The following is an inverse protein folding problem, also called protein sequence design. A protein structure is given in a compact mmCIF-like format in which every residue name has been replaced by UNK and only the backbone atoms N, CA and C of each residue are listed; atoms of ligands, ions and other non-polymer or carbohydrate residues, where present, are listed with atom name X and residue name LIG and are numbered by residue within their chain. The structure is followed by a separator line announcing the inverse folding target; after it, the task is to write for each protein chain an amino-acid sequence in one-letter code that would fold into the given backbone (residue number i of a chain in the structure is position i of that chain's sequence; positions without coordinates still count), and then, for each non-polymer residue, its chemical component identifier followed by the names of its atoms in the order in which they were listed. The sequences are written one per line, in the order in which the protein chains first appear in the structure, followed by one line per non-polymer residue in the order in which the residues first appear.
data_IF_879467959250
#
_entry.id   IF_879467959250
#
_cell.length_a   1.000
_cell.length_b   1.000
_cell.length_c   1.000
_cell.angle_alpha   90.00
_cell.angle_beta   90.00
_cell.angle_gamma   90.00
#
_symmetry.space_group_name_H-M   'P 1'
#
loop_
_entity.id
_entity.type
_entity.pdbx_description
1 polymer ?
#
# COMPACT_ATOMS: atom_id res chain seq x y z
N UNK A 1 -2.36 0.72 12.38
CA UNK A 1 -3.32 2.16 11.89
C UNK A 1 -4.34 1.64 11.68
N UNK A 2 -5.62 2.73 12.24
CA UNK A 2 -7.21 2.26 12.00
C UNK A 2 -7.76 3.43 11.88
N UNK A 3 -8.83 3.33 11.99
CA UNK A 3 -10.50 4.13 11.33
C UNK A 3 -10.57 4.87 10.01
N UNK A 4 -11.49 5.66 9.82
CA UNK A 4 -11.93 6.14 8.95
C UNK A 4 -10.86 7.40 8.13
N UNK A 5 -11.14 6.72 6.92
CA UNK A 5 -10.58 7.39 6.01
C UNK A 5 -11.19 7.87 4.23
N UNK A 6 -10.81 9.05 4.14
CA UNK A 6 -11.17 8.92 2.42
C UNK A 6 -10.42 8.55 1.79
N UNK A 7 -10.82 7.65 0.38
CA UNK A 7 -9.68 6.51 -0.10
C UNK A 7 -10.50 7.09 -1.42
N UNK A 8 -9.40 7.39 -2.17
CA UNK A 8 -9.33 7.89 -3.73
C UNK A 8 -9.19 9.30 -4.00
N UNK A 9 -8.86 9.64 -4.86
CA UNK A 9 -8.66 11.18 -5.48
C UNK A 9 -9.58 12.09 -5.41
N UNK A 10 -9.30 13.41 -4.76
CA UNK A 10 -10.63 14.26 -5.16
C UNK A 10 -10.51 15.21 -6.25
N UNK A 11 -9.14 14.83 -7.36
CA UNK A 11 -8.94 15.23 -8.79
C UNK A 11 -7.78 14.87 -9.40
N UNK A 12 -7.50 14.57 -10.35
CA UNK A 12 -6.65 14.04 -11.15
C UNK A 12 -6.79 13.31 -11.85
N UNK A 13 -5.49 12.48 -13.39
CA UNK A 13 -5.78 12.30 -14.59
C UNK A 13 -6.39 11.03 -14.78
N UNK A 14 -6.59 10.06 -14.02
CA UNK A 14 -7.69 8.46 -13.92
C UNK A 14 -8.33 8.74 -13.37
N UNK A 15 -9.78 8.09 -14.23
CA UNK A 15 -11.16 8.42 -13.46
C UNK A 15 -11.34 7.33 -12.64
N UNK A 16 -10.31 6.41 -12.43
CA UNK A 16 -10.87 4.88 -11.51
C UNK A 16 -10.95 5.11 -10.22
N UNK A 17 -9.56 6.63 -9.99
CA UNK A 17 -9.42 7.12 -8.83
C UNK A 17 -10.43 7.78 -7.88
N UNK A 18 -11.99 7.78 -8.57
CA UNK A 18 -12.53 9.09 -8.38
C UNK A 18 -14.08 7.93 -8.50
N UNK A 19 -14.86 8.39 -7.21
CA UNK A 19 -14.80 9.35 -6.39
C UNK A 19 -13.97 9.57 -4.94
N UNK A 20 -13.36 10.10 -4.52
CA UNK A 20 -13.11 10.00 -2.91
C UNK A 20 -14.09 9.55 -2.14
N UNK A 21 -14.51 8.27 -1.72
CA UNK A 21 -15.39 8.04 -0.88
C UNK A 21 -14.79 7.47 1.08
N UNK A 22 -15.66 7.80 2.10
CA UNK A 22 -15.32 7.41 3.14
C UNK A 22 -15.22 5.52 3.54
N UNK A 23 -14.23 5.61 4.14
CA UNK A 23 -14.12 4.11 4.51
C UNK A 23 -13.62 3.93 5.82
N UNK A 24 -14.19 2.60 6.51
CA UNK A 24 -13.41 2.40 8.17
C UNK A 24 -12.60 1.43 7.71
N UNK A 25 -11.53 1.55 7.95
CA UNK A 25 -10.30 0.62 8.36
C UNK A 25 -10.14 -0.11 9.63
N UNK A 26 -10.43 -1.05 9.68
CA UNK A 26 -10.30 -1.61 11.02
C UNK A 26 -8.67 -1.67 11.67
N UNK A 27 -8.34 -1.47 12.53
CA UNK A 27 -6.99 -2.06 13.33
C UNK A 27 -6.24 -2.81 12.28
N UNK A 28 -5.32 -2.94 12.14
CA UNK A 28 -4.33 -3.71 11.49
C UNK A 28 -2.65 -2.82 11.45
N UNK A 29 -1.92 -4.08 11.50
CA UNK A 29 -0.13 -3.78 11.20
C UNK A 29 -0.20 -4.04 9.98
N UNK A 30 0.82 -3.47 9.38
CA UNK A 30 1.18 -3.92 7.97
C UNK A 30 3.37 -3.55 7.61
N UNK A 31 3.33 -4.13 7.39
CA UNK A 31 4.96 -4.44 7.05
C UNK A 31 5.23 -3.37 6.54
N UNK A 32 6.97 -2.97 7.31
CA UNK A 32 7.78 -1.62 7.20
C UNK A 32 7.55 -1.45 5.62
N UNK A 33 8.19 -2.22 5.18
CA UNK A 33 8.92 -2.75 3.94
C UNK A 33 8.15 -3.33 2.54
N UNK A 34 8.70 -3.40 1.52
CA UNK A 34 8.03 -4.43 0.27
C UNK A 34 8.66 -6.05 1.13
N UNK A 35 8.01 -7.15 0.90
CA UNK A 35 8.82 -8.49 1.08
C UNK A 35 9.87 -8.59 0.01
N UNK A 36 11.09 -8.90 0.69
CA UNK A 36 12.51 -9.00 0.28
C UNK A 36 12.62 -10.43 -0.76
N UNK A 37 13.69 -10.24 -1.07
CA UNK A 37 13.87 -11.43 -1.73
C UNK A 37 14.71 -12.64 -0.75
N UNK A 38 15.49 -12.51 0.02
CA UNK A 38 15.67 -12.90 1.05
C UNK A 38 14.52 -13.66 2.15
N UNK A 39 13.78 -12.90 2.15
CA UNK A 39 12.65 -13.22 3.11
C UNK A 39 11.53 -14.18 2.06
N UNK A 40 11.04 -14.07 0.78
CA UNK A 40 10.72 -15.08 0.18
C UNK A 40 11.65 -16.12 -0.07
N UNK A 41 12.88 -16.16 0.08
CA UNK A 41 13.69 -17.24 -0.30
C UNK A 41 13.55 -18.02 0.85
N UNK A 42 13.23 -17.97 2.06
CA UNK A 42 12.84 -18.49 3.58
C UNK A 42 11.87 -19.17 3.22
N UNK A 43 10.56 -18.70 2.52
CA UNK A 43 9.50 -19.08 2.17
C UNK A 43 9.44 -20.34 1.06
N UNK A 44 10.23 -20.23 0.31
CA UNK A 44 10.53 -21.09 -0.74
C UNK A 44 11.37 -22.57 -0.13
N UNK A 45 12.39 -21.95 0.76
CA UNK A 45 12.87 -23.26 1.09
C UNK A 45 12.02 -23.70 2.83
N UNK A 46 11.18 -23.42 3.38
CA UNK A 46 10.46 -23.87 4.25
C UNK A 46 9.54 -24.94 3.43
N UNK A 47 9.10 -24.55 2.67
CA UNK A 47 7.43 -25.41 2.56
C UNK A 47 7.71 -25.89 0.66
N UNK A 48 8.83 -25.85 -0.20
CA UNK A 48 9.26 -26.34 -1.68
C UNK A 48 8.43 -25.11 -2.41
N UNK A 49 7.78 -24.70 -2.21
CA UNK A 49 7.24 -23.26 -3.10
C UNK A 49 7.39 -22.76 -4.18
N UNK A 50 7.66 -22.99 -5.59
CA UNK A 50 8.46 -22.76 -6.45
C UNK A 50 9.02 -20.84 -6.60
N UNK A 51 10.09 -20.98 -6.55
CA UNK A 51 11.30 -19.80 -6.53
C UNK A 51 10.36 -18.45 -8.12
N UNK A 52 10.62 -17.46 -7.91
CA UNK A 52 10.21 -16.29 -9.22
C UNK A 52 10.89 -16.86 -10.05
N UNK A 53 10.27 -16.99 -11.38
CA UNK A 53 10.92 -17.42 -12.62
C UNK A 53 12.26 -16.79 -13.31
N UNK A 54 12.59 -16.00 -12.44
CA UNK A 54 13.50 -15.09 -13.23
C UNK A 54 15.03 -15.37 -12.40
N UNK A 55 14.70 -16.30 -11.08
CA UNK A 55 15.37 -16.53 -10.19
C UNK A 55 16.28 -17.66 -10.86
N UNK A 56 17.81 -17.87 -11.08
CA UNK A 56 18.27 -18.95 -11.71
C UNK A 56 18.68 -19.67 -10.52
N UNK A 57 18.83 -21.25 -10.89
CA UNK A 57 18.48 -22.00 -10.02
C UNK A 57 18.35 -22.09 -8.75
N UNK A 58 16.77 -21.35 -8.57
CA UNK A 58 16.33 -21.28 -7.36
C UNK A 58 17.05 -20.01 -6.29
N UNK A 59 17.65 -19.46 -6.99
CA UNK A 59 18.49 -18.35 -6.40
C UNK A 59 18.29 -16.73 -6.77
N UNK A 60 17.84 -15.68 -5.98
CA UNK A 60 17.68 -14.70 -6.04
C UNK A 60 19.02 -14.25 -6.76
N UNK A 61 19.59 -12.95 -7.59
CA UNK A 61 20.65 -12.33 -7.63
C UNK A 61 21.43 -12.18 -6.93
N UNK A 62 22.58 -12.34 -6.86
CA UNK A 62 23.60 -11.60 -5.68
C UNK A 62 23.98 -10.27 -5.28
N UNK A 63 24.06 -10.54 -4.18
CA UNK A 63 24.08 -8.62 -3.89
C UNK A 63 22.10 -7.92 -3.60
N UNK A 64 21.15 -9.24 -4.19
CA UNK A 64 20.39 -8.60 -4.02
C UNK A 64 19.00 -8.88 -2.86
N UNK A 65 19.42 -9.75 -1.86
CA UNK A 65 18.64 -9.94 -0.64
C UNK A 65 17.92 -8.83 0.03
N UNK A 66 18.38 -7.73 -0.15
CA UNK A 66 17.38 -6.37 0.60
C UNK A 66 16.41 -6.36 -0.11
N UNK A 67 16.72 -6.30 -1.84
CA UNK A 67 15.94 -5.89 -2.69
C UNK A 67 14.25 -6.28 -2.61
N UNK A 68 12.78 -5.83 -2.85
CA UNK A 68 11.62 -6.36 -3.08
C UNK A 68 11.53 -7.61 -4.08
N UNK A 69 11.01 -8.67 -3.89
CA UNK A 69 10.28 -9.38 -4.64
C UNK A 69 9.93 -8.86 -5.73
N UNK A 70 10.46 -9.87 -6.41
CA UNK A 70 9.35 -9.18 -7.46
C UNK A 70 9.07 -10.20 -8.53
N UNK A 71 8.08 -9.95 -9.61
CA UNK A 71 8.02 -11.17 -11.06
C UNK A 71 6.90 -12.19 -9.90
N UNK A 72 5.98 -11.97 -8.84
CA UNK A 72 5.37 -12.50 -8.09
C UNK A 72 4.02 -12.66 -8.57
N UNK A 73 3.39 -13.51 -9.09
CA UNK A 73 1.78 -12.79 -9.28
C UNK A 73 0.47 -13.00 -7.79
N UNK A 74 -0.32 -12.98 -8.32
CA UNK A 74 -1.13 -12.65 -6.68
C UNK A 74 -1.24 -13.70 -5.77
N UNK A 75 -1.45 -14.73 -6.36
CA UNK A 75 -1.32 -15.94 -5.71
C UNK A 75 -0.17 -16.40 -4.66
N UNK A 76 1.05 -16.37 -5.71
CA UNK A 76 2.50 -16.21 -4.82
C UNK A 76 2.23 -15.54 -3.86
N UNK A 77 2.02 -14.22 -3.88
CA UNK A 77 2.07 -13.20 -2.72
C UNK A 77 1.09 -13.82 -1.91
N UNK A 78 -0.01 -14.09 -2.08
CA UNK A 78 -1.54 -14.79 -0.97
C UNK A 78 -1.06 -15.97 -0.32
N UNK A 79 0.04 -16.80 -0.85
CA UNK A 79 1.18 -18.00 -0.43
C UNK A 79 1.88 -17.57 0.51
N UNK A 80 2.67 -16.84 -0.03
CA UNK A 80 3.96 -16.19 0.93
C UNK A 80 2.74 -15.74 2.62
N UNK A 81 2.18 -14.67 2.11
CA UNK A 81 1.50 -13.89 3.39
C UNK A 81 1.06 -14.90 4.22
N UNK A 82 0.03 -15.96 3.97
CA UNK A 82 -0.36 -16.91 4.53
C UNK A 82 0.25 -17.74 5.17
N UNK A 83 1.95 -18.09 4.71
CA UNK A 83 3.05 -18.67 5.34
C UNK A 83 3.21 -18.08 6.51
N UNK A 84 3.57 -16.95 5.79
CA UNK A 84 3.92 -15.33 7.01
C UNK A 84 3.30 -15.33 8.41
N UNK A 85 1.95 -16.11 8.63
CA UNK A 85 0.67 -16.05 9.65
C UNK A 85 0.51 -14.23 9.07
N UNK A 86 0.30 -13.92 7.96
CA UNK A 86 -0.70 -12.61 7.58
C UNK A 86 -1.54 -12.65 6.06
N UNK A 87 -1.75 -11.67 5.88
CA UNK A 87 -2.60 -11.62 4.35
C UNK A 87 -1.89 -10.42 3.36
N UNK A 88 -2.61 -10.30 2.63
CA UNK A 88 -1.99 -9.20 1.26
C UNK A 88 -3.18 -7.65 2.21
N UNK A 89 -2.53 -6.52 2.28
CA UNK A 89 -3.66 -5.41 2.28
C UNK A 89 -4.56 -5.13 1.63
N UNK A 90 -5.91 -4.47 2.40
CA UNK A 90 -6.96 -4.12 1.27
C UNK A 90 -6.62 -3.03 -0.05
N UNK A 91 -6.59 -2.10 -0.86
CA UNK A 91 -6.53 -1.18 -1.41
C UNK A 91 -6.94 0.13 -0.13
N UNK A 92 -7.66 0.11 0.34
CA UNK A 92 -7.66 1.01 1.49
C UNK A 92 -7.01 1.19 2.56
N UNK A 93 -6.49 -0.32 2.86
CA UNK A 93 -5.85 -0.24 3.99
C UNK A 93 -4.15 0.07 3.81
N UNK A 94 -3.85 0.04 2.63
CA UNK A 94 -2.64 0.61 1.64
C UNK A 94 -2.93 1.99 1.32
N UNK A 95 -3.54 2.27 0.69
CA UNK A 95 -3.94 3.86 1.05
C UNK A 95 -3.68 4.69 2.27
N UNK A 96 -4.40 4.17 3.30
CA UNK A 96 -4.54 4.70 4.42
C UNK A 96 -3.22 4.47 5.01
N UNK A 97 -2.42 3.90 4.85
CA UNK A 97 -0.57 3.19 5.35
C UNK A 97 -0.10 4.18 4.69
N UNK A 98 -0.40 4.59 3.52
CA UNK A 98 0.90 5.79 2.54
C UNK A 98 0.54 6.92 2.53
N UNK A 99 -0.83 7.16 2.66
CA UNK A 99 -1.16 8.41 2.93
C UNK A 99 -1.50 9.77 4.02
N UNK A 100 -1.59 8.67 5.35
CA UNK A 100 -1.96 9.01 6.77
C UNK A 100 -3.37 9.57 6.70
N UNK A 101 -3.93 10.30 6.97
CA UNK A 101 -5.28 10.66 7.82
C UNK A 101 -5.54 12.65 7.11
N UNK A 102 -4.71 12.78 6.04
CA UNK A 102 -4.86 14.48 5.49
C UNK A 102 -5.16 14.40 4.33
N UNK A 103 -5.04 13.38 3.35
CA UNK A 103 -5.22 13.79 2.22
C UNK A 103 -4.22 13.80 1.02
N UNK A 104 -2.59 13.68 1.82
CA UNK A 104 -1.99 13.97 0.50
C UNK A 104 -1.65 13.01 -0.59
N UNK A 105 -1.02 13.51 -1.81
CA UNK A 105 -0.88 13.20 -2.50
C UNK A 105 0.72 11.76 -3.07
N UNK A 106 1.30 12.17 -1.99
CA UNK A 106 2.63 11.03 -1.94
C UNK A 106 2.69 11.10 -0.26
N UNK A 107 3.23 9.84 0.04
CA UNK A 107 3.40 9.60 1.14
C UNK A 107 4.36 10.83 2.16
N UNK A 108 4.96 11.90 1.48
CA UNK A 108 5.91 12.91 1.93
C UNK A 108 5.02 14.52 1.90
N UNK A 109 4.07 14.24 1.29
CA UNK A 109 3.07 15.30 1.03
C UNK A 109 2.81 15.79 -0.12
N UNK A 110 2.42 16.88 -0.55
CA UNK A 110 1.37 16.74 -1.74
C UNK A 110 2.54 17.36 -3.28
N UNK A 111 3.67 17.53 -2.85
CA UNK A 111 4.93 17.84 -4.20
C UNK A 111 5.43 16.99 -4.34
N UNK A 112 5.62 16.28 -5.86
CA UNK A 112 6.40 15.25 -6.10
C UNK A 112 8.13 15.58 -6.33
N UNK A 113 8.62 14.51 -6.18
CA UNK A 113 10.34 14.50 -5.70
C UNK A 113 10.74 13.32 -5.90
N UNK A 114 12.00 13.29 -6.53
CA UNK A 114 12.42 12.01 -7.04
C UNK A 114 13.69 11.40 -6.22
N UNK A 115 13.73 12.39 -5.06
CA UNK A 115 15.03 11.81 -4.08
C UNK A 115 13.94 11.32 -2.67
N UNK A 116 12.75 10.92 -2.97
CA UNK A 116 12.05 10.06 -1.95
C UNK A 116 11.34 9.21 -2.32
N UNK A 117 11.65 8.89 -3.46
CA UNK A 117 10.57 7.48 -4.10
C UNK A 117 11.65 7.14 -5.10
N UNK A 118 11.66 5.74 -5.74
CA UNK A 118 12.14 4.99 -6.65
C UNK A 118 11.24 5.37 -8.26
N UNK A 119 11.06 6.40 -8.59
CA UNK A 119 10.76 6.73 -10.59
C UNK A 119 11.42 6.08 -11.40
N UNK A 120 10.60 6.54 -12.29
CA UNK A 120 11.58 6.38 -13.70
C UNK A 120 12.00 7.59 -13.60
N UNK A 121 13.12 7.08 -14.31
CA UNK A 121 14.21 8.35 -14.37
C UNK A 121 14.81 8.22 -16.15
N UNK A 122 14.47 9.16 -16.95
CA UNK A 122 14.89 9.42 -18.41
C UNK A 122 16.54 10.19 -18.01
N UNK A 123 17.32 8.98 -18.01
CA UNK A 123 18.48 8.61 -18.76
C UNK A 123 19.63 10.21 -18.68
N UNK A 124 20.30 9.87 -17.19
CA UNK A 124 21.64 11.00 -16.80
C UNK A 124 22.11 10.90 -16.06
N UNK A 125 22.55 9.45 -15.80
CA UNK A 125 23.58 8.50 -14.69
C UNK A 125 23.16 8.17 -13.44
N UNK A 126 21.91 7.92 -13.31
CA UNK A 126 20.92 7.58 -12.12
C UNK A 126 20.77 6.01 -12.97
N UNK A 127 20.71 5.22 -11.36
CA UNK A 127 20.43 3.40 -11.47
C UNK A 127 19.22 3.04 -12.11
N UNK A 128 19.28 2.74 -12.91
CA UNK A 128 17.86 2.14 -13.86
C UNK A 128 17.46 0.72 -12.92
N UNK A 129 16.47 0.45 -12.29
CA UNK A 129 15.78 -0.59 -11.60
C UNK A 129 15.52 -0.64 -10.50
N UNK A 130 15.49 -1.42 -9.70
CA UNK A 130 14.89 -1.40 -7.98
C UNK A 130 16.03 -1.00 -7.73
N UNK A 131 15.23 -0.68 -6.14
CA UNK A 131 16.63 -0.12 -5.53
C UNK A 131 16.38 -1.11 -3.60
N UNK A 132 16.99 -1.46 -2.64
CA UNK A 132 16.99 -2.01 -1.78
C UNK A 132 16.14 -1.20 -0.93
N UNK A 133 15.06 -2.29 -0.43
CA UNK A 133 14.04 -1.55 0.68
C UNK A 133 14.62 -0.82 1.37
N UNK A 134 14.02 0.51 1.78
CA UNK A 134 14.06 1.32 2.57
C UNK A 134 15.55 2.57 2.07
N UNK A 135 15.78 2.25 1.18
CA UNK A 135 16.47 3.36 0.51
C UNK A 135 16.09 4.51 0.49
N UNK A 136 14.63 4.76 0.61
CA UNK A 136 14.78 6.39 0.45
C UNK A 136 13.78 6.91 2.32
N UNK A 137 14.89 7.24 2.67
CA UNK A 137 13.96 7.46 4.47
C UNK A 137 13.79 8.38 4.32
N UNK A 138 13.59 9.83 3.38
CA UNK A 138 12.68 10.98 3.42
C UNK A 138 11.02 10.78 2.89
N UNK A 139 11.15 9.13 1.95
CA UNK A 139 9.97 8.91 1.18
C UNK A 139 9.13 8.20 2.38
N UNK A 140 8.87 8.25 3.59
CA UNK A 140 8.73 7.40 4.51
C UNK A 140 7.09 8.01 5.08
N UNK A 141 6.42 7.28 4.96
CA UNK A 141 4.57 7.30 4.89
C UNK A 141 4.47 8.38 6.80
N UNK A 142 3.19 8.73 6.70
CA UNK A 142 3.14 9.11 8.03
C UNK A 142 2.57 7.69 9.43
N UNK A 143 2.77 6.84 9.05
CA UNK A 143 2.85 5.82 9.98
C UNK A 143 4.10 4.88 9.97
N UNK A 144 5.00 5.06 8.97
CA UNK A 144 6.64 4.86 9.48
C UNK A 144 6.60 3.61 8.07
N UNK A 145 6.00 3.60 7.17
CA UNK A 145 5.56 2.58 6.12
C UNK A 145 6.58 3.51 5.19
N UNK A 146 7.73 2.31 4.21
CA UNK A 146 8.98 2.98 3.15
C UNK A 146 8.39 2.64 2.29
N UNK A 147 8.96 3.22 0.70
CA UNK A 147 8.67 2.52 -0.30
C UNK A 147 7.19 2.50 -0.79
N UNK A 148 6.45 3.22 -0.35
CA UNK A 148 4.80 2.93 -0.62
C UNK A 148 4.53 4.03 -2.03
N UNK A 149 5.29 4.31 -2.71
CA UNK A 149 5.39 5.00 -4.09
C UNK A 149 6.49 4.63 -5.00
N UNK A 150 7.26 4.24 -5.45
CA UNK A 150 7.60 3.63 -6.44
C UNK A 150 8.53 2.25 -6.10
N UNK A 151 9.51 1.96 -6.70
CA UNK A 151 10.27 0.88 -6.47
C UNK A 151 9.59 -0.57 -7.25
N UNK A 152 8.55 -1.24 -6.40
CA UNK A 152 7.88 -2.42 -7.01
C UNK A 152 6.62 -1.58 -6.60
N UNK A 153 5.08 -1.67 -7.89
CA UNK A 153 4.24 -1.50 -7.78
C UNK A 153 3.58 -3.15 -6.70
N UNK A 154 2.52 -2.72 -5.71
CA UNK A 154 2.08 -3.55 -4.57
C UNK A 154 0.77 -4.56 -4.59
N UNK A 155 1.04 -5.55 -4.53
CA UNK A 155 -0.48 -6.17 -4.71
C UNK A 155 -1.33 -6.03 -3.70
N UNK A 156 -2.88 -6.10 -3.74
CA UNK A 156 -3.81 -6.27 -2.97
C UNK A 156 -4.70 -7.28 -2.94
N UNK A 157 -5.10 -7.31 -1.80
CA UNK A 157 -6.54 -8.45 -1.73
C UNK A 157 -7.63 -8.27 -3.00
N UNK A 158 -7.72 -6.85 -3.29
CA UNK A 158 -8.97 -6.32 -3.91
C UNK A 158 -8.95 -6.59 -5.17
N UNK A 159 -10.19 -7.09 -5.75
CA UNK A 159 -10.53 -6.87 -7.06
C UNK A 159 -10.93 -5.50 -7.39
N UNK A 160 -10.57 -5.40 -8.68
CA UNK A 160 -10.66 -4.12 -9.48
C UNK A 160 -12.10 -3.73 -9.85
N UNK A 161 -12.60 -3.45 -8.86
CA UNK A 161 -14.05 -2.51 -9.11
C UNK A 161 -14.16 -1.50 -8.99
N UNK A 162 -15.63 -0.64 -9.55
CA UNK A 162 -15.51 0.59 -8.91
C UNK A 162 -15.53 1.60 -8.02
N UNK A 163 -15.00 2.23 -7.43
CA UNK A 163 -14.97 2.75 -5.92
C UNK A 163 -16.94 2.98 -6.08
N UNK A 164 -17.55 3.28 -4.70
CA UNK A 164 -18.89 3.39 -4.44
C UNK A 164 -19.05 5.35 -4.85
N UNK A 165 -20.34 4.82 -5.50
CA UNK A 165 -20.90 6.28 -6.08
C UNK A 165 -19.77 6.92 -7.21
N UNK A 166 -19.00 5.81 -8.15
CA UNK A 166 -19.05 5.99 -9.13
C UNK A 166 -19.63 6.45 -10.22
N UNK A 167 -20.34 7.03 -11.13
CA UNK A 167 -21.51 7.15 -11.95
C UNK A 167 -21.22 6.03 -13.09
N UNK A 168 -21.79 4.97 -12.37
CA UNK A 168 -22.03 4.22 -14.02
C UNK A 168 -22.13 4.34 -15.49
N UNK A 169 -21.21 4.15 -16.19
CA UNK A 169 -21.43 5.10 -17.24
C UNK A 169 -20.58 6.03 -18.20
N UNK A 170 -20.19 6.76 -16.64
CA UNK A 170 -19.56 7.86 -17.03
C UNK A 170 -17.75 7.13 -16.92
N UNK A 171 -17.34 6.22 -16.08
CA UNK A 171 -16.07 5.21 -16.02
C UNK A 171 -16.36 4.06 -16.05
N UNK A 172 -17.10 3.74 -17.27
CA UNK A 172 -17.08 2.18 -18.37
C UNK A 172 -15.80 1.92 -18.31
N UNK A 173 -14.64 1.23 -17.31
CA UNK A 173 -13.73 0.41 -17.43
C UNK A 173 -14.27 -0.99 -17.53
N UNK A 174 -13.72 -1.38 -19.09
CA UNK A 174 -14.38 -3.18 -19.37
C UNK A 174 -13.99 -3.94 -18.77
N UNK A 175 -12.80 -3.49 -17.79
CA UNK A 175 -12.06 -4.80 -16.41
C UNK A 175 -12.41 -4.75 -15.27
N UNK A 176 -13.42 -3.67 -15.23
CA UNK A 176 -14.16 -3.86 -13.63
C UNK A 176 -14.89 -5.09 -13.53
N UNK A 177 -14.80 -5.54 -12.04
CA UNK A 177 -15.20 -6.77 -11.77
C UNK A 177 -14.26 -7.66 -11.38
N UNK A 178 -14.32 -9.17 -10.77
CA UNK A 178 -13.48 -10.24 -10.62
C UNK A 178 -12.73 -10.59 -11.56
N UNK A 179 -11.98 -9.54 -12.53
CA UNK A 179 -10.62 -10.57 -13.64
C UNK A 179 -9.81 -9.33 -13.52
N UNK A 180 -9.36 -8.65 -12.92
CA UNK A 180 -8.16 -8.14 -12.35
C UNK A 180 -7.84 -7.31 -10.82
N UNK A 181 -6.71 -8.32 -10.64
CA UNK A 181 -6.09 -7.58 -9.05
C UNK A 181 -6.07 -5.91 -8.74
N UNK A 182 -5.94 -5.77 -7.92
CA UNK A 182 -5.72 -4.05 -7.31
C UNK A 182 -3.96 -4.23 -7.30
N UNK A 183 -3.00 -3.35 -8.05
CA UNK A 183 -2.03 -3.56 -7.26
C UNK A 183 -1.66 -1.71 -7.02
N UNK A 184 -0.81 -1.14 -6.30
CA UNK A 184 -0.73 0.32 -5.72
C UNK A 184 0.37 0.90 -5.54
N UNK A 185 0.88 1.72 -5.38
CA UNK A 185 2.41 2.44 -5.18
C UNK A 185 3.16 2.77 -6.46
N UNK A 186 2.89 2.02 -7.84
CA UNK A 186 3.46 2.03 -8.93
C UNK A 186 4.80 1.59 -8.42
N UNK A 187 5.71 1.35 -9.68
CA UNK A 187 7.27 1.29 -9.63
C UNK A 187 8.49 2.11 -10.14
N UNK A 188 9.69 1.68 -10.37
CA UNK A 188 10.72 2.04 -10.67
C UNK A 188 10.43 2.41 -12.28
N UNK A 189 9.71 1.74 -13.23
CA UNK A 189 9.75 2.18 -14.43
C UNK A 189 8.25 3.07 -14.17
N UNK A 190 7.44 3.46 -13.35
CA UNK A 190 5.77 4.66 -13.49
C UNK A 190 7.13 6.43 -13.39
N UNK A 191 6.32 6.65 -14.38
CA UNK A 191 6.10 8.40 -14.74
C UNK A 191 5.13 8.84 -12.95
N UNK A 192 5.97 10.57 -12.49
CA UNK A 192 5.31 10.81 -11.62
C UNK A 192 3.72 10.93 -11.23
N UNK A 193 2.78 10.96 -12.54
CA UNK A 193 1.30 11.05 -12.35
C UNK A 193 0.55 9.38 -12.14
N UNK A 194 1.45 8.69 -12.33
CA UNK A 194 1.14 6.73 -11.67
C UNK A 194 2.03 6.25 -10.08
N UNK A 195 2.06 7.51 -9.64
CA UNK A 195 3.57 7.59 -8.48
C UNK A 195 2.35 8.02 -7.30
N UNK A 196 1.05 8.28 -7.25
CA UNK A 196 0.18 9.19 -6.39
C UNK A 196 -0.22 8.37 -5.32
N UNK A 197 -0.45 7.77 -4.38
CA UNK A 197 -1.37 7.28 -3.19
C UNK A 197 -2.50 6.75 -3.69
N UNK A 198 -3.33 7.56 -4.18
CA UNK A 198 -4.13 7.00 -5.29
C UNK A 198 -4.31 6.24 -6.47
N UNK A 199 -2.94 6.21 -6.73
CA UNK A 199 -2.70 5.61 -7.98
C UNK A 199 -3.44 4.08 -8.06
N UNK A 200 -4.21 3.70 -9.18
CA UNK A 200 -4.74 2.23 -9.06
C UNK A 200 -4.07 1.55 -9.85
N UNK A 201 -3.02 0.80 -9.89
CA UNK A 201 -2.47 -0.12 -11.24
C UNK A 201 -3.28 -1.65 -11.06
N UNK A 202 -3.60 -2.20 -12.01
CA UNK A 202 -4.70 -3.17 -12.14
C UNK A 202 -3.27 -4.85 -13.27
N UNK A 203 -3.63 -6.21 -12.56
CA UNK A 203 -3.02 -6.82 -13.41
C UNK A 203 -3.87 -8.31 -13.15
N UNK A 204 -3.63 -9.43 -13.90
CA UNK A 204 -4.65 -10.37 -14.23
C UNK A 204 -3.96 -11.02 -12.83
N UNK A 205 -4.67 -11.91 -11.99
CA UNK A 205 -3.98 -12.24 -10.55
C UNK A 205 -2.93 -13.42 -10.74
N UNK A 206 -3.08 -14.15 -12.44
CA UNK A 206 -1.91 -15.22 -12.33
C UNK A 206 -0.91 -14.88 -12.98
N UNK A 207 -0.88 -13.48 -14.08
CA UNK A 207 0.13 -12.66 -14.19
C UNK A 207 0.97 -11.74 -13.51
N UNK A 208 2.31 -12.58 -14.07
CA UNK A 208 4.02 -11.58 -13.30
C UNK A 208 4.15 -10.69 -14.03
N UNK A 209 4.99 -9.57 -13.00
CA UNK A 209 5.76 -8.48 -14.03
C UNK A 209 6.62 -8.05 -12.85
N UNK A 210 8.01 -7.91 -13.84
CA UNK A 210 9.08 -7.24 -13.05
C UNK A 210 9.30 -5.93 -12.03
N UNK A 211 7.55 -5.37 -12.50
CA UNK A 211 7.62 -4.07 -11.83
C UNK A 211 6.27 -4.59 -10.41
N UNK A 212 6.11 -5.77 -10.22
CA UNK A 212 5.15 -5.56 -9.10
C UNK A 212 5.53 -6.84 -8.13
N UNK A 213 5.64 -6.65 -7.07
CA UNK A 213 5.63 -7.38 -5.73
C UNK A 213 4.78 -7.43 -4.81
N UNK A 214 5.06 -7.28 -3.37
CA UNK A 214 3.84 -7.22 -2.67
C UNK A 214 4.81 -6.51 -1.18
N UNK A 215 3.74 -6.07 -0.11
CA UNK A 215 3.87 -6.26 1.15
C UNK A 215 2.93 -7.45 1.67
N UNK A 216 2.86 -7.67 2.98
CA UNK A 216 1.77 -7.83 4.05
C UNK A 216 1.05 -6.91 4.79
N UNK A 217 -0.40 -7.59 5.69
CA UNK A 217 -0.65 -6.77 6.94
C UNK A 217 -1.28 -7.88 7.25
N UNK A 218 -1.29 -7.53 8.51
CA UNK A 218 -1.56 -8.64 9.88
C UNK A 218 -3.33 -7.73 10.56
N UNK A 219 -4.21 -8.19 10.81
CA UNK A 219 -5.36 -7.98 11.80
C UNK A 219 -4.94 -7.75 13.10
N UNK A 220 -5.03 -6.16 13.79
CA UNK A 220 -4.93 -6.39 15.15
C UNK A 220 -5.64 -6.79 16.09
N UNK A 221 -5.62 -7.52 16.95
CA UNK A 221 -6.84 -7.81 18.34
C UNK A 221 -7.56 -7.22 18.84
N UNK A 222 -8.91 -7.83 18.99
CA UNK A 222 -10.19 -6.41 19.41
C UNK A 222 -9.84 -5.98 20.05
N UNK A 223 -8.84 -6.38 21.26
CA UNK A 223 -8.88 -5.76 22.25
C UNK A 223 -8.10 -4.00 22.41
N UNK A 224 -7.34 -3.85 20.77
CA UNK A 224 -6.82 -2.69 20.58
C UNK A 224 -7.77 -1.77 19.95
N UNK A 225 -9.17 -2.44 19.62
CA UNK A 225 -10.33 -1.32 18.67
C UNK A 225 -11.18 -1.15 19.93
N UNK A 226 -11.26 -2.04 21.00
CA UNK A 226 -11.82 -1.69 22.21
C UNK A 226 -11.18 -0.05 22.92
N UNK A 227 -10.12 -0.46 22.90
CA UNK A 227 -9.61 0.73 24.24
C UNK A 227 -9.95 2.21 23.74
N UNK A 228 -10.08 2.42 22.33
CA UNK A 228 -10.28 3.15 21.63
C UNK A 228 -11.73 3.84 21.05
N UNK A 229 -12.58 3.19 21.06
CA UNK A 229 -14.11 3.25 20.91
C UNK A 229 -14.59 4.07 22.47
N UNK A 230 -14.36 3.50 23.33
CA UNK A 230 -14.61 3.82 25.18
C UNK A 230 -14.13 5.61 25.20
N UNK A 231 -12.66 5.70 24.74
CA UNK A 231 -12.21 7.15 24.95
C UNK A 231 -12.91 7.85 24.09
N UNK A 232 -13.25 7.48 22.68
CA UNK A 232 -13.80 8.64 21.88
C UNK A 232 -15.31 9.10 22.72
N UNK A 233 -15.85 7.97 23.09
CA UNK A 233 -17.35 8.55 23.07
C UNK A 233 -16.83 9.46 25.10
N UNK A 234 -15.95 9.38 25.71
CA UNK A 234 -15.58 9.99 27.19
C UNK A 234 -15.12 11.33 26.57
N UNK A 235 -14.61 11.78 25.36
CA UNK A 235 -13.67 12.86 25.10
C UNK A 235 -14.78 13.93 24.37
N UNK A 236 -15.53 13.82 25.03
CA UNK A 236 -16.68 15.39 25.04
C UNK A 236 -16.38 16.29 25.83
N UNK A 237 -16.02 17.52 25.39
CA UNK A 237 -15.31 18.44 26.56
C UNK A 237 -16.72 18.74 27.60
N UNK A 238 -16.03 18.24 29.05
CA UNK A 238 -16.43 19.21 30.34
C UNK A 238 -16.55 20.76 29.93
N UNK A 239 -17.44 21.13 29.32
CA UNK A 239 -17.25 22.93 29.41
C UNK A 239 -19.13 23.77 29.47
N UNK A 240 -19.18 22.61 30.59
CA UNK A 240 -20.07 23.82 31.69
C UNK A 240 -19.59 23.35 33.02
N UNK A 241 -19.91 24.09 33.52
CA UNK A 241 -19.72 24.20 35.25
C UNK A 241 -18.84 24.27 35.95
N UNK A 242 -17.67 25.59 36.13
CA UNK A 242 -16.72 25.79 37.21
C UNK A 242 -17.39 27.60 37.14
N UNK A 243 -18.30 27.94 37.07
CA UNK A 243 -19.08 29.16 37.45
C UNK A 243 -19.84 29.20 38.51
N UNK A 244 -19.62 28.81 39.78
CA UNK A 244 -20.70 28.86 40.99
C UNK A 244 -20.02 28.11 41.33
N UNK A 245 -19.25 28.86 42.71
CA UNK A 245 -18.97 28.88 44.09
C UNK A 245 -17.51 29.29 44.61
N UNK A 246 -17.57 30.50 45.20
CA UNK A 246 -16.86 31.03 46.12
C UNK A 246 -17.17 32.38 46.52
N UNK A 247 -18.48 32.24 46.87
CA UNK A 247 -18.68 32.54 48.46
C UNK A 247 -18.20 33.55 48.90
N UNK A 248 -19.18 34.41 49.43
CA UNK A 248 -19.05 35.28 50.83
C UNK A 248 -17.51 36.40 50.73
#
# INVERSE_FOLDING_TARGET
IMGVNYIGGQAGPYADEFPAHKVYVPAFYIDIYEVTNEEYKRFCDATGYPPPPHWQNGRYPEGQDKFPVNNVNWYDAVAYCKWAGKRLPTEAEWEKAARGTDGRMYPWGNEFTDDKNNPYKFCNGGHRGLKPVGSYPQGVSPYGCYDMVGNVAEWTSDWYKPYPGAKTGTVYDPFYGEKLKVHRGGSWANYPSSLRCTFRGTHYPWGRSPLIGFRCVKSAPEATAMHYRHWSILARPLLSICEALTLH
#
